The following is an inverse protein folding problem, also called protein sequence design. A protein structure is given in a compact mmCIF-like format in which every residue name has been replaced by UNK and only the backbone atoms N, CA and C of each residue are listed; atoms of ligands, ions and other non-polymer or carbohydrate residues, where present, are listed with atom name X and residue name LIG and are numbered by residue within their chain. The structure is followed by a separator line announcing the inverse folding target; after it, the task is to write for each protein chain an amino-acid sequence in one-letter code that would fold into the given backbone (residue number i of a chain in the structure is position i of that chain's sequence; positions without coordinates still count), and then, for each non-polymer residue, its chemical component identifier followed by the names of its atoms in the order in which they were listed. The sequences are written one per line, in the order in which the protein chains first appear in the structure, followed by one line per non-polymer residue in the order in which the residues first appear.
data_IF_044076524857
#
_entry.id   IF_044076524857
#
_cell.length_a   1.000
_cell.length_b   1.000
_cell.length_c   1.000
_cell.angle_alpha   90.00
_cell.angle_beta   90.00
_cell.angle_gamma   90.00
#
_symmetry.space_group_name_H-M   'P 1'
#
loop_
_entity.id
_entity.type
_entity.pdbx_description
1 polymer ?
#
# COMPACT_ATOMS: atom_id res chain seq x y z
N UNK A 1 13.25 15.77 -1.40
CA UNK A 1 14.25 14.53 -1.51
C UNK A 1 14.88 14.13 -0.55
N UNK A 2 14.40 12.87 -0.05
CA UNK A 2 15.19 12.22 0.73
C UNK A 2 16.49 12.04 0.60
N UNK A 3 17.52 12.03 0.82
CA UNK A 3 18.89 11.81 0.18
C UNK A 3 19.51 10.34 0.92
N UNK A 4 19.14 9.86 2.09
CA UNK A 4 19.43 8.87 2.79
C UNK A 4 18.59 7.54 2.21
N UNK A 5 17.72 7.84 1.25
CA UNK A 5 16.92 6.87 0.50
C UNK A 5 17.61 6.89 -1.06
N UNK A 6 18.72 7.51 -1.32
CA UNK A 6 19.63 7.12 -2.52
C UNK A 6 20.19 5.57 -1.99
N UNK A 7 20.06 4.71 -3.74
CA UNK A 7 20.77 3.31 -3.80
C UNK A 7 19.74 2.24 -2.43
N UNK A 8 18.93 2.99 -1.99
CA UNK A 8 17.99 2.20 -1.15
C UNK A 8 17.13 0.73 -1.86
N UNK A 9 17.08 -0.06 -1.82
CA UNK A 9 16.05 -0.86 -2.23
C UNK A 9 14.85 -1.24 -1.64
N UNK A 10 13.80 -0.82 -2.65
CA UNK A 10 12.21 -1.10 -2.07
C UNK A 10 11.62 -2.39 -2.85
N UNK A 11 10.78 -3.00 -1.80
CA UNK A 11 9.73 -3.83 -3.17
C UNK A 11 8.66 -2.94 -3.20
N UNK A 12 7.91 -3.18 -4.13
CA UNK A 12 6.30 -2.40 -4.24
C UNK A 12 5.78 -3.88 -5.02
N UNK A 13 4.70 -4.19 -4.18
CA UNK A 13 3.77 -5.03 -4.43
C UNK A 13 2.23 -4.67 -5.35
N UNK A 14 1.97 -5.11 -6.14
CA UNK A 14 0.94 -4.39 -7.04
C UNK A 14 1.12 -3.30 -7.65
N UNK A 15 2.80 -3.20 -8.05
CA UNK A 15 3.02 -1.68 -8.64
C UNK A 15 2.67 -1.07 -9.77
N UNK A 16 2.15 -1.99 -10.88
CA UNK A 16 1.72 -1.61 -12.27
C UNK A 16 0.79 -0.70 -12.90
N UNK A 17 -0.01 -0.27 -11.20
CA UNK A 17 -1.12 0.58 -11.77
C UNK A 17 -1.49 1.44 -10.11
N UNK A 18 -2.16 2.81 -10.47
CA UNK A 18 -2.80 3.44 -9.65
C UNK A 18 -1.75 4.00 -8.32
N UNK A 19 -2.02 3.42 -6.87
CA UNK A 19 -1.31 3.95 -5.81
C UNK A 19 0.19 3.13 -6.29
N UNK A 20 0.49 1.91 -6.35
CA UNK A 20 1.51 1.05 -6.35
C UNK A 20 2.45 1.64 -7.24
N UNK A 21 2.03 2.20 -8.69
CA UNK A 21 3.17 3.09 -9.74
C UNK A 21 3.27 4.36 -9.13
N UNK A 22 2.77 5.15 -8.72
CA UNK A 22 3.12 6.29 -7.98
C UNK A 22 3.86 6.42 -7.24
N UNK A 23 3.58 5.13 -5.79
CA UNK A 23 5.21 5.21 -4.50
C UNK A 23 6.18 4.19 -5.44
N UNK A 24 6.14 3.40 -6.77
CA UNK A 24 7.40 3.30 -7.31
C UNK A 24 8.05 4.28 -8.28
N UNK A 25 7.21 5.53 -8.85
CA UNK A 25 7.79 6.89 -9.14
C UNK A 25 8.16 7.66 -8.61
N UNK A 26 7.85 7.90 -6.90
CA UNK A 26 8.18 8.26 -6.04
C UNK A 26 9.49 8.11 -5.92
N UNK A 27 9.75 6.69 -5.46
CA UNK A 27 11.06 5.98 -4.77
C UNK A 27 11.88 6.30 -6.18
N UNK A 28 11.67 6.38 -6.96
CA UNK A 28 12.40 6.55 -8.34
C UNK A 28 12.91 8.43 -8.20
N UNK A 29 11.89 8.64 -8.03
CA UNK A 29 12.37 10.41 -7.61
C UNK A 29 13.43 10.92 -6.56
N UNK A 30 13.35 9.80 -5.52
CA UNK A 30 14.14 9.80 -4.43
C UNK A 30 15.60 8.90 -4.81
N UNK A 31 15.56 8.48 -6.22
CA UNK A 31 16.86 7.73 -6.97
C UNK A 31 17.08 6.14 -5.65
N UNK A 32 15.99 5.53 -5.53
CA UNK A 32 16.06 4.48 -4.93
C UNK A 32 16.29 2.92 -6.32
N UNK A 33 16.31 1.61 -6.12
CA UNK A 33 16.16 0.48 -6.59
C UNK A 33 14.98 -0.02 -6.14
N UNK A 34 13.90 -0.12 -7.16
CA UNK A 34 12.50 -0.65 -6.95
C UNK A 34 12.16 -1.59 -7.61
N UNK A 35 11.84 -3.01 -7.24
CA UNK A 35 11.30 -4.23 -7.41
C UNK A 35 9.22 -3.66 -7.37
N UNK A 36 9.11 -3.69 -9.10
CA UNK A 36 7.81 -3.44 -9.20
C UNK A 36 6.83 -4.97 -9.11
N UNK A 37 6.24 -5.29 -8.25
CA UNK A 37 5.70 -6.19 -8.36
C UNK A 37 3.93 -6.07 -9.30
N UNK A 38 3.77 -6.93 -10.57
CA UNK A 38 2.76 -7.62 -11.25
C UNK A 38 1.76 -8.94 -10.97
N UNK A 39 0.52 -9.20 -11.17
CA UNK A 39 0.35 -10.29 -11.65
C UNK A 39 0.00 -10.96 -12.92
N UNK A 40 -0.52 -9.71 -13.25
CA UNK A 40 -1.24 -10.20 -15.02
C UNK A 40 -1.06 -8.79 -15.66
N UNK A 41 -0.47 -7.67 -15.08
CA UNK A 41 -0.49 -6.30 -16.32
C UNK A 41 0.98 -6.41 -16.28
N UNK A 42 1.67 -6.66 -16.99
CA UNK A 42 2.86 -6.73 -17.62
C UNK A 42 3.69 -5.15 -18.50
N UNK A 43 2.31 -5.11 -19.27
CA UNK A 43 2.42 -3.89 -19.97
C UNK A 43 2.56 -2.53 -18.38
N UNK A 44 1.61 -2.60 -17.52
CA UNK A 44 1.75 -1.38 -16.91
C UNK A 44 2.76 -1.69 -15.65
N UNK A 45 3.38 -2.51 -15.43
CA UNK A 45 4.22 -2.62 -14.93
C UNK A 45 5.78 -2.44 -15.45
N UNK A 46 6.20 -2.35 -17.02
CA UNK A 46 7.04 -2.15 -17.73
C UNK A 46 6.73 -0.58 -18.26
N UNK A 47 5.42 0.37 -17.91
CA UNK A 47 5.54 1.75 -18.01
C UNK A 47 6.01 2.50 -16.38
N UNK A 48 5.61 1.66 -15.56
CA UNK A 48 6.30 1.80 -14.34
C UNK A 48 7.76 1.52 -13.89
N UNK A 49 8.53 0.44 -14.50
CA UNK A 49 9.67 0.57 -14.81
C UNK A 49 10.16 1.84 -15.26
N UNK A 50 10.14 2.36 -16.71
CA UNK A 50 10.26 3.14 -17.28
C UNK A 50 10.54 4.46 -16.25
N UNK A 51 9.29 4.48 -15.99
CA UNK A 51 8.91 5.67 -15.33
C UNK A 51 9.61 6.23 -14.08
N UNK A 52 10.11 5.04 -13.14
CA UNK A 52 11.07 4.96 -12.05
C UNK A 52 12.76 5.63 -12.80
N UNK A 53 12.80 4.66 -13.50
CA UNK A 53 14.42 5.25 -14.76
C UNK A 53 14.24 6.68 -14.43
N UNK A 54 13.09 7.00 -15.67
CA UNK A 54 13.25 8.58 -15.86
C UNK A 54 13.21 9.43 -15.03
N UNK A 55 12.76 9.15 -13.74
CA UNK A 55 13.04 10.06 -12.27
C UNK A 55 14.34 9.66 -11.80
N UNK A 56 15.09 9.13 -12.07
CA UNK A 56 16.65 9.04 -11.94
C UNK A 56 16.78 7.40 -10.96
N UNK A 57 15.52 6.84 -10.67
CA UNK A 57 15.88 5.61 -9.43
C UNK A 57 16.26 4.46 -10.87
N UNK A 58 16.51 3.16 -10.36
CA UNK A 58 16.43 2.05 -10.79
C UNK A 58 15.41 1.40 -10.52
N UNK A 59 14.88 0.59 -11.77
CA UNK A 59 13.54 -0.87 -11.16
C UNK A 59 13.50 -2.03 -12.38
N UNK A 60 12.91 -2.63 -11.57
CA UNK A 60 12.98 -4.04 -12.45
C UNK A 60 11.39 -4.35 -12.30
N UNK A 61 10.62 -5.32 -13.34
CA UNK A 61 9.16 -6.06 -13.21
C UNK A 61 9.58 -7.21 -12.79
N UNK A 62 8.71 -7.47 -11.85
CA UNK A 62 8.54 -9.04 -11.42
C UNK A 62 7.38 -9.40 -11.23
N UNK A 63 6.74 -10.73 -12.00
CA UNK A 63 5.51 -11.05 -12.08
C UNK A 63 5.68 -12.40 -10.85
N UNK A 64 4.83 -12.23 -9.88
CA UNK A 64 4.09 -13.18 -8.55
C UNK A 64 3.15 -12.98 -8.33
N UNK A 65 3.00 -14.12 -7.72
CA UNK A 65 0.91 -13.97 -6.75
C UNK A 65 1.60 -14.48 -5.69
N UNK A 66 0.68 -12.91 -5.26
CA UNK A 66 1.01 -12.78 -3.45
C UNK A 66 -0.11 -13.59 -2.52
N UNK A 67 -0.84 -14.14 -3.14
CA UNK A 67 -1.33 -15.06 -1.96
C UNK A 67 -0.69 -16.53 -2.22
N UNK A 68 0.53 -17.07 -2.56
CA UNK A 68 1.28 -17.82 -2.34
C UNK A 68 2.72 -17.43 -1.52
N UNK A 69 3.22 -18.53 -0.78
CA UNK A 69 4.16 -18.01 -0.31
C UNK A 69 5.88 -18.06 -0.90
N UNK A 70 5.07 -18.58 -1.88
CA UNK A 70 6.66 -18.62 -3.28
C UNK A 70 6.76 -16.78 -3.76
N UNK A 71 5.00 -16.48 -3.83
CA UNK A 71 5.21 -15.13 -4.43
C UNK A 71 6.16 -13.63 -3.90
N UNK A 72 6.07 -13.86 -2.34
CA UNK A 72 6.89 -13.21 -1.67
C UNK A 72 8.45 -13.53 -1.89
N UNK A 73 8.60 -14.33 -1.84
CA UNK A 73 10.06 -14.83 -1.58
C UNK A 73 10.37 -14.65 -2.76
N UNK A 74 9.86 -14.70 -4.08
CA UNK A 74 10.34 -14.50 -5.44
C UNK A 74 10.90 -13.10 -5.31
N UNK A 75 9.58 -12.07 -5.02
CA UNK A 75 10.26 -10.34 -4.83
C UNK A 75 11.70 -10.47 -3.93
N UNK A 76 11.48 -11.26 -2.90
CA UNK A 76 13.01 -10.86 -2.24
C UNK A 76 14.53 -11.01 -2.86
N UNK A 77 14.20 -12.67 -3.10
CA UNK A 77 15.27 -12.64 -3.94
C UNK A 77 15.87 -11.70 -5.44
N UNK A 78 14.84 -11.32 -5.84
CA UNK A 78 14.97 -10.28 -7.45
C UNK A 78 15.63 -9.37 -6.55
N UNK A 79 14.87 -8.61 -5.59
CA UNK A 79 15.90 -7.57 -4.56
C UNK A 79 17.05 -7.57 -4.06
N UNK A 80 17.14 -8.93 -3.90
CA UNK A 80 18.80 -9.18 -3.45
C UNK A 80 19.90 -9.63 -4.36
N UNK A 81 19.43 -10.62 -5.57
CA UNK A 81 19.99 -10.89 -6.89
C UNK A 81 20.46 -9.77 -7.88
N UNK A 82 19.49 -8.92 -7.94
CA UNK A 82 19.36 -7.30 -8.57
C UNK A 82 20.17 -6.42 -7.95
N UNK A 83 19.89 -5.90 -6.92
CA UNK A 83 20.56 -4.89 -5.83
C UNK A 83 21.20 -4.96 -4.75
N UNK A 84 21.17 -6.06 -4.00
CA UNK A 84 22.48 -6.77 -3.00
C UNK A 84 21.81 -6.26 -2.03
N UNK A 85 20.40 -5.78 -1.81
CA UNK A 85 19.64 -5.32 -0.45
C UNK A 85 18.70 -5.43 -0.54
N UNK A 86 17.76 -5.15 0.23
CA UNK A 86 16.70 -4.76 0.74
C UNK A 86 16.12 -4.08 1.81
N UNK A 87 15.58 -2.93 1.76
CA UNK A 87 15.34 -2.13 2.66
C UNK A 87 14.28 -1.39 3.43
N UNK A 88 13.60 -1.71 2.57
CA UNK A 88 11.68 -0.81 2.33
C UNK A 88 11.29 -2.34 1.34
N UNK A 89 10.12 -2.48 2.21
CA UNK A 89 8.83 -3.80 1.83
C UNK A 89 7.58 -2.39 1.96
N UNK A 90 6.91 -2.39 0.29
CA UNK A 90 5.36 -1.80 0.30
C UNK A 90 4.45 -2.99 0.19
N UNK A 91 3.67 -3.34 0.88
CA UNK A 91 2.45 -4.37 0.87
C UNK A 91 1.04 -2.90 0.03
N UNK A 92 0.90 -3.34 -1.11
CA UNK A 92 0.11 -2.23 -1.47
C UNK A 92 -0.79 -3.38 -2.78
N UNK A 93 -0.52 -4.48 -3.01
CA UNK A 93 -1.39 -5.66 -3.72
C UNK A 93 -2.85 -5.26 -2.99
N UNK A 94 -3.83 -5.22 -3.62
CA UNK A 94 -4.52 -5.61 -2.75
C UNK A 94 -5.98 -5.44 -4.48
N UNK A 95 -7.28 -5.77 -3.52
CA UNK A 95 -8.44 -5.99 -4.61
C UNK A 95 -9.79 -5.73 -4.22
N UNK A 96 -10.93 -5.36 -4.53
CA UNK A 96 -12.78 -5.06 -3.88
C UNK A 96 -13.53 -5.83 -4.45
N UNK A 97 -14.41 -6.19 -4.35
CA UNK A 97 -15.36 -6.70 -4.91
C UNK A 97 -17.04 -6.41 -4.19
N UNK A 98 -17.67 -5.91 -4.80
CA UNK A 98 -19.10 -5.32 -3.98
C UNK A 98 -20.21 -6.76 -4.14
N UNK A 99 -20.98 -7.40 -2.82
CA UNK A 99 -21.53 -8.13 -2.76
C UNK A 99 -22.64 -7.72 -1.63
N UNK A 100 -23.58 -8.00 -1.75
CA UNK A 100 -24.56 -8.20 -0.24
C UNK A 100 -24.26 -9.16 0.77
N UNK A 101 -23.90 -9.43 1.91
CA UNK A 101 -23.44 -10.00 3.04
C UNK A 101 -23.77 -11.02 3.00
N UNK A 102 -25.08 -11.43 2.59
CA UNK A 102 -25.80 -12.76 2.51
C UNK A 102 -25.64 -13.53 1.28
N UNK A 103 -25.11 -13.24 0.26
CA UNK A 103 -24.96 -13.60 -1.22
C UNK A 103 -23.20 -13.57 -0.88
N UNK A 104 -22.81 -13.28 -0.56
CA UNK A 104 -20.65 -13.21 -0.23
C UNK A 104 -20.50 -14.72 -0.20
N UNK A 105 -20.02 -15.22 -1.39
CA UNK A 105 -19.55 -16.95 -1.56
C UNK A 105 -18.11 -16.71 -0.68
N UNK A 106 -18.29 -17.86 -0.09
CA UNK A 106 -17.28 -18.21 0.68
C UNK A 106 -15.61 -18.34 -0.12
N UNK A 107 -15.80 -18.72 -1.20
CA UNK A 107 -15.16 -17.98 -2.55
C UNK A 107 -14.54 -16.63 -3.08
N UNK A 108 -15.32 -15.44 -2.68
CA UNK A 108 -15.04 -14.99 -2.90
C UNK A 108 -14.48 -13.91 -1.95
N UNK A 109 -15.03 -14.31 -0.89
CA UNK A 109 -15.06 -14.18 0.82
C UNK A 109 -12.85 -14.12 1.10
N UNK A 110 -12.59 -15.57 0.17
CA UNK A 110 -11.50 -16.14 0.52
C UNK A 110 -10.43 -15.45 -0.20
N UNK A 111 -10.94 -15.17 -1.42
CA UNK A 111 -10.19 -14.33 -2.38
C UNK A 111 -9.49 -13.15 -2.34
N UNK A 112 -10.71 -12.20 -1.49
CA UNK A 112 -10.55 -10.79 -0.90
C UNK A 112 -9.28 -11.14 0.52
N UNK A 113 -9.54 -11.77 1.18
CA UNK A 113 -8.68 -11.92 2.42
C UNK A 113 -7.38 -12.64 1.86
N UNK A 114 -7.45 -13.27 1.08
CA UNK A 114 -6.26 -14.03 0.40
C UNK A 114 -5.43 -12.54 0.11
N UNK A 115 -6.04 -11.37 -0.74
CA UNK A 115 -4.60 -11.16 -1.44
C UNK A 115 -4.86 -9.97 -0.44
N UNK A 116 -5.25 -9.61 0.27
CA UNK A 116 -5.42 -8.23 1.45
C UNK A 116 -4.64 -8.65 2.41
N UNK A 117 -4.85 -9.60 3.12
CA UNK A 117 -4.33 -10.00 4.39
C UNK A 117 -3.50 -10.88 4.36
N UNK A 118 -3.41 -12.23 3.74
CA UNK A 118 -2.52 -12.94 3.44
C UNK A 118 -1.46 -12.36 3.22
N UNK A 119 -1.45 -12.15 2.10
CA UNK A 119 -0.65 -11.36 1.16
C UNK A 119 0.11 -10.31 1.69
N UNK A 120 0.19 -9.33 2.66
CA UNK A 120 -0.23 -8.73 3.84
C UNK A 120 1.08 -9.13 4.55
N UNK A 121 0.53 -10.42 5.20
CA UNK A 121 1.30 -11.63 6.00
C UNK A 121 2.72 -11.78 5.17
N UNK A 122 2.69 -12.29 4.27
CA UNK A 122 3.79 -13.47 3.69
C UNK A 122 4.63 -12.34 3.47
N UNK A 123 4.53 -10.87 2.51
CA UNK A 123 5.65 -9.86 2.25
C UNK A 123 6.07 -9.54 3.46
N UNK A 124 5.33 -9.62 4.64
CA UNK A 124 5.73 -8.93 5.68
C UNK A 124 6.27 -9.73 6.77
N UNK A 125 6.12 -11.25 6.29
CA UNK A 125 7.23 -12.25 6.92
C UNK A 125 8.77 -12.47 6.31
N UNK A 126 8.71 -12.12 5.00
CA UNK A 126 9.94 -12.77 4.03
C UNK A 126 11.26 -10.93 4.23
N UNK A 127 10.00 -10.20 4.53
CA UNK A 127 11.20 -8.39 4.49
C UNK A 127 11.62 -8.90 5.59
N UNK A 128 10.71 -8.93 6.80
CA UNK A 128 11.51 -9.15 8.46
C UNK A 128 12.38 -10.57 8.69
N UNK A 129 12.34 -11.78 7.77
CA UNK A 129 13.47 -12.61 7.50
C UNK A 129 14.51 -12.27 7.40
N UNK A 130 14.81 -11.76 5.91
CA UNK A 130 15.51 -10.96 5.63
C UNK A 130 16.40 -9.81 6.40
N UNK A 131 15.17 -8.73 7.05
CA UNK A 131 15.98 -7.81 7.72
C UNK A 131 16.50 -8.58 8.77
N UNK A 132 15.69 -9.46 9.92
CA UNK A 132 16.86 -9.74 10.91
C UNK A 132 18.01 -10.92 10.86
N UNK A 133 17.71 -11.82 9.39
CA UNK A 133 19.34 -12.48 9.23
C UNK A 133 20.48 -11.35 8.71
N UNK A 134 19.75 -10.50 8.60
CA UNK A 134 20.98 -9.43 7.97
C UNK A 134 21.11 -7.72 8.60
N UNK A 135 20.72 -7.76 9.66
CA UNK A 135 21.22 -7.23 11.02
C UNK A 135 20.42 -5.72 10.34
N UNK A 136 19.58 -5.50 9.16
CA UNK A 136 19.13 -4.36 8.68
C UNK A 136 17.78 -3.61 9.36
N UNK A 137 17.79 -2.43 9.76
CA UNK A 137 17.41 -1.43 9.67
C UNK A 137 16.01 -1.05 9.10
N UNK A 138 15.11 -2.26 8.90
CA UNK A 138 13.88 -2.09 7.44
C UNK A 138 12.73 -1.46 7.68
N UNK A 139 11.73 -0.93 7.00
CA UNK A 139 10.85 -0.48 6.94
C UNK A 139 9.52 -1.45 6.42
N UNK A 140 8.78 -1.72 6.85
CA UNK A 140 7.61 -2.32 6.28
C UNK A 140 6.62 -1.03 6.03
N UNK A 141 5.51 -1.16 5.08
CA UNK A 141 4.56 -0.08 4.32
C UNK A 141 3.57 -1.15 4.20
N UNK A 142 2.48 -1.11 4.78
CA UNK A 142 1.09 -1.80 4.79
C UNK A 142 0.15 -0.31 3.54
N UNK A 143 -0.63 -0.90 3.03
CA UNK A 143 -1.80 -0.19 2.19
C UNK A 143 -2.93 -0.97 3.21
N UNK A 144 -3.42 -0.33 3.64
CA UNK A 144 -4.64 -0.07 4.24
C UNK A 144 -5.66 0.82 3.74
N UNK A 145 -6.62 1.12 4.28
CA UNK A 145 -8.04 1.61 3.79
C UNK A 145 -8.06 2.91 5.16
N UNK A 146 -9.25 3.64 4.72
CA UNK A 146 -10.25 4.40 5.83
C UNK A 146 -11.36 3.36 6.12
N UNK A 147 -11.90 2.39 5.68
CA UNK A 147 -12.32 1.09 5.75
C UNK A 147 -11.77 0.16 7.12
N UNK A 148 -10.38 0.39 7.52
CA UNK A 148 -10.20 -0.25 8.56
C UNK A 148 -10.76 0.38 9.76
N UNK A 149 -11.68 1.32 10.13
CA UNK A 149 -12.48 1.76 10.83
C UNK A 149 -13.54 2.23 10.40
N UNK A 150 -13.75 2.75 9.43
CA UNK A 150 -15.50 3.16 8.66
C UNK A 150 -15.84 2.09 8.31
N UNK A 151 -17.36 1.25 8.79
CA UNK A 151 -18.11 0.26 7.82
C UNK A 151 -18.40 0.55 6.65
N UNK A 152 -18.38 -0.40 5.83
CA UNK A 152 -18.99 -0.07 4.05
C UNK A 152 -19.66 -1.28 3.85
N UNK A 153 -21.02 -0.67 3.84
CA UNK A 153 -21.80 -1.93 3.28
C UNK A 153 -21.52 -2.65 1.55
N UNK A 154 -21.92 -3.82 1.78
CA UNK A 154 -21.64 -4.56 1.01
C UNK A 154 -20.53 -4.88 0.13
N UNK A 155 -19.36 -4.59 1.30
CA UNK A 155 -17.67 -4.62 1.22
C UNK A 155 -17.57 -5.75 2.31
N UNK A 156 -17.87 -5.99 3.08
CA UNK A 156 -17.66 -6.61 4.33
C UNK A 156 -16.75 -7.53 4.28
N UNK A 157 -16.04 -8.12 3.64
CA UNK A 157 -14.45 -8.96 3.50
C UNK A 157 -13.72 -8.16 3.41
N UNK A 158 -13.91 -6.57 2.73
CA UNK A 158 -12.81 -5.94 2.37
C UNK A 158 -12.47 -5.32 3.69
N UNK A 159 -13.53 -4.98 4.25
CA UNK A 159 -13.54 -3.97 5.83
C UNK A 159 -12.72 -4.89 6.40
N UNK A 160 -13.58 -6.28 6.53
CA UNK A 160 -12.80 -6.99 7.58
C UNK A 160 -10.81 -7.46 7.10
N UNK A 161 -10.94 -7.40 5.74
CA UNK A 161 -9.49 -7.07 5.35
C UNK A 161 -8.99 -6.32 5.98
N UNK A 162 -9.34 -5.01 5.66
CA UNK A 162 -8.65 -3.82 6.16
C UNK A 162 -8.41 -3.83 7.85
N UNK A 163 -9.60 -4.03 8.22
CA UNK A 163 -9.22 -3.63 9.76
C UNK A 163 -8.26 -5.34 10.41
N UNK A 164 -7.88 -6.21 9.83
CA UNK A 164 -6.96 -7.23 9.66
C UNK A 164 -5.83 -6.58 9.51
N UNK A 165 -5.46 -5.81 8.69
CA UNK A 165 -4.52 -5.37 8.84
C UNK A 165 -3.79 -3.91 9.35
N UNK A 166 -4.79 -3.63 9.73
CA UNK A 166 -4.56 -2.67 11.01
C UNK A 166 -3.53 -2.82 12.18
N UNK A 167 -4.61 -3.91 12.90
CA UNK A 167 -4.08 -4.56 13.87
C UNK A 167 -2.65 -5.26 13.78
N UNK A 168 -2.38 -6.74 12.42
CA UNK A 168 -1.07 -6.78 12.11
C UNK A 168 -0.65 -6.13 12.23
N UNK A 169 -0.49 -4.87 11.13
CA UNK A 169 0.51 -3.57 11.47
C UNK A 169 1.14 -3.60 12.96
N UNK A 170 0.04 -3.07 14.08
CA UNK A 170 0.10 -2.57 15.34
C UNK A 170 1.17 -3.48 15.99
N UNK A 171 0.78 -4.94 16.15
CA UNK A 171 1.45 -5.94 16.24
C UNK A 171 2.62 -6.23 16.19
N UNK A 172 3.05 -6.19 14.66
CA UNK A 172 4.57 -6.50 14.19
C UNK A 172 4.85 -5.48 14.58
N UNK A 173 4.56 -4.05 14.37
CA UNK A 173 5.58 -3.12 14.67
C UNK A 173 5.82 -2.80 16.20
N UNK A 174 5.02 -3.50 17.13
CA UNK A 174 5.50 -3.84 18.17
C UNK A 174 6.80 -4.86 18.93
N UNK A 175 6.43 -5.47 18.09
CA UNK A 175 7.33 -7.32 18.30
C UNK A 175 8.87 -6.69 17.73
N UNK A 176 8.67 -5.90 16.41
CA UNK A 176 10.24 -5.89 16.11
C UNK A 176 10.82 -4.38 16.33
N UNK A 177 10.02 -3.05 17.14
CA UNK A 177 10.40 -2.33 17.21
C UNK A 177 11.83 -2.22 17.92
N UNK A 178 12.40 -2.73 18.91
CA UNK A 178 13.28 -3.14 19.59
C UNK A 178 14.64 -3.62 18.89
N UNK A 179 14.57 -4.14 17.58
CA UNK A 179 15.50 -4.59 16.22
C UNK A 179 15.32 -3.08 15.54
N UNK A 180 14.80 -1.66 15.56
CA UNK A 180 14.85 -0.74 15.01
C UNK A 180 14.11 -1.21 13.27
N UNK A 181 13.51 -2.08 13.25
CA UNK A 181 12.39 -2.69 12.02
C UNK A 181 11.08 -1.52 12.46
N UNK A 182 10.51 -0.62 11.54
CA UNK A 182 9.52 0.12 11.36
C UNK A 182 8.08 -0.45 10.84
N UNK A 183 7.45 -0.93 11.03
CA UNK A 183 6.38 -0.98 10.29
C UNK A 183 4.62 -0.18 10.50
N UNK A 184 4.24 0.44 9.41
CA UNK A 184 3.47 1.24 9.44
C UNK A 184 2.22 1.06 8.36
N UNK A 185 1.19 1.64 9.06
CA UNK A 185 -0.01 1.72 7.75
C UNK A 185 -0.28 3.00 7.48
N UNK A 186 -0.57 2.94 5.47
CA UNK A 186 -1.02 4.02 4.60
C UNK A 186 -2.57 3.89 5.18
N UNK A 187 -4.02 4.49 5.40
CA UNK A 187 -5.25 4.63 5.53
C UNK A 187 -5.73 5.14 4.09
N UNK A 188 -5.57 5.06 2.90
CA UNK A 188 -6.30 6.24 1.54
C UNK A 188 -7.84 6.26 2.38
N UNK A 189 -8.11 7.38 1.50
CA UNK A 189 -9.68 7.70 0.94
C UNK A 189 -10.08 7.29 -0.42
N UNK A 190 -10.79 8.14 -0.86
CA UNK A 190 -11.16 7.84 -2.09
C UNK A 190 -9.89 8.41 -2.79
N UNK A 191 -9.11 7.58 -3.65
CA UNK A 191 -8.33 7.91 -4.58
C UNK A 191 -8.27 7.77 -5.49
N UNK A 192 -8.20 8.96 -7.01
CA UNK A 192 -8.56 8.51 -8.22
C UNK A 192 -7.48 7.64 -8.53
N UNK A 193 -7.81 6.39 -9.12
CA UNK A 193 -6.86 5.17 -9.34
C UNK A 193 -8.03 4.40 -10.59
N UNK A 194 -6.88 3.44 -11.33
CA UNK A 194 -8.24 2.06 -12.66
C UNK A 194 -8.80 1.83 -11.36
N UNK A 195 -9.04 1.22 -10.48
CA UNK A 195 -10.06 0.30 -9.94
C UNK A 195 -11.18 1.59 -9.73
N UNK A 196 -11.32 2.82 -9.49
CA UNK A 196 -12.32 3.82 -9.47
C UNK A 196 -12.89 4.81 -10.78
N UNK A 197 -12.05 4.25 -11.55
CA UNK A 197 -12.31 5.13 -12.56
C UNK A 197 -13.82 4.97 -13.41
N UNK A 198 -14.11 3.65 -13.12
CA UNK A 198 -15.90 3.71 -13.85
C UNK A 198 -16.37 4.62 -12.69
N UNK A 199 -16.60 4.33 -11.57
CA UNK A 199 -17.41 5.09 -10.52
C UNK A 199 -16.96 6.85 -10.81
N UNK A 200 -16.05 6.80 -10.83
CA UNK A 200 -15.71 8.93 -10.99
C UNK A 200 -15.76 8.92 -12.15
N UNK A 201 -16.32 8.44 -13.54
CA UNK A 201 -16.40 8.85 -14.67
C UNK A 201 -18.21 9.17 -14.66
N UNK A 202 -18.70 8.73 -13.54
CA UNK A 202 -20.28 8.47 -13.42
C UNK A 202 -20.48 10.11 -12.46
N UNK A 203 -21.03 11.17 -12.64
CA UNK A 203 -21.23 13.01 -12.35
C UNK A 203 -21.59 12.54 -10.50
N UNK A 204 -22.90 11.79 -11.11
CA UNK A 204 -23.72 11.36 -9.45
C UNK A 204 -23.13 10.85 -8.33
N UNK A 205 -22.17 10.01 -8.63
CA UNK A 205 -21.40 9.05 -7.74
C UNK A 205 -20.33 9.87 -7.44
N UNK A 206 -19.62 11.09 -8.50
CA UNK A 206 -18.50 11.55 -7.77
C UNK A 206 -19.20 12.82 -6.97
N UNK A 207 -20.31 13.46 -7.27
CA UNK A 207 -20.40 14.41 -6.45
C UNK A 207 -20.99 13.60 -4.88
N UNK A 208 -21.67 12.18 -5.20
CA UNK A 208 -21.96 11.53 -3.74
C UNK A 208 -20.51 11.15 -3.10
N UNK A 209 -19.60 10.86 -3.60
CA UNK A 209 -18.34 10.75 -2.98
C UNK A 209 -17.88 11.78 -2.29
N UNK A 210 -17.25 13.20 -3.18
CA UNK A 210 -16.81 14.25 -2.25
C UNK A 210 -17.70 14.79 -1.74
N UNK A 211 -19.28 14.54 -1.24
CA UNK A 211 -19.56 15.27 -0.56
C UNK A 211 -19.39 14.39 0.77
N UNK A 212 -18.83 13.15 1.10
CA UNK A 212 -18.58 12.51 2.29
C UNK A 212 -17.34 13.11 2.27
N UNK A 213 -16.10 13.50 1.52
CA UNK A 213 -15.15 14.02 1.83
C UNK A 213 -14.90 15.71 2.26
N UNK A 214 -14.50 16.21 3.38
CA UNK A 214 -14.31 17.78 4.09
C UNK A 214 -13.54 18.00 3.23
N UNK A 215 -12.26 17.94 2.44
CA UNK A 215 -11.75 18.74 1.30
C UNK A 215 -12.63 18.98 -0.36
N UNK A 216 -13.76 18.53 -0.38
CA UNK A 216 -14.79 18.51 -1.19
C UNK A 216 -14.07 18.06 -2.47
N UNK A 217 -13.09 16.85 -2.64
CA UNK A 217 -11.91 16.58 -3.67
C UNK A 217 -11.97 15.13 -3.79
N UNK A 218 -11.80 14.48 -4.80
CA UNK A 218 -10.62 13.20 -4.75
C UNK A 218 -9.07 12.67 -4.23
N UNK A 219 -8.55 12.33 -4.02
CA UNK A 219 -7.44 12.62 -3.35
C UNK A 219 -6.61 11.77 -4.87
N UNK A 220 -5.11 11.86 -5.10
CA UNK A 220 -4.11 11.98 -6.04
C UNK A 220 -3.67 10.78 -5.39
N UNK A 221 -3.30 9.57 -6.32
CA UNK A 221 -2.44 8.21 -6.03
C UNK A 221 -1.04 9.19 -5.86
N UNK A 222 -0.60 10.45 -6.16
CA UNK A 222 0.51 11.23 -5.86
C UNK A 222 0.81 11.43 -4.40
N UNK A 223 -0.05 11.78 -3.69
CA UNK A 223 -0.70 12.25 -1.98
C UNK A 223 -0.15 11.72 -1.06
N UNK A 224 -0.95 9.63 -1.64
CA UNK A 224 -0.27 8.47 -0.96
C UNK A 224 1.04 8.48 -0.86
N UNK A 225 1.59 8.68 -2.29
CA UNK A 225 3.38 7.94 -2.28
C UNK A 225 4.06 9.22 -2.07
N UNK A 226 3.75 10.32 -1.68
CA UNK A 226 4.06 11.34 -0.64
C UNK A 226 4.43 10.52 0.52
N UNK A 227 3.34 10.16 1.47
CA UNK A 227 3.16 9.54 2.56
C UNK A 227 4.21 8.18 2.57
N UNK A 228 4.18 7.46 1.67
CA UNK A 228 4.94 6.76 1.51
C UNK A 228 6.69 6.56 1.24
N UNK A 229 6.89 8.23 1.04
CA UNK A 229 8.10 8.01 0.95
C UNK A 229 8.62 8.79 2.03
N UNK A 230 7.89 9.51 2.93
CA UNK A 230 8.19 10.09 4.27
C UNK A 230 8.42 8.40 5.33
N UNK A 231 7.52 8.10 5.30
CA UNK A 231 7.38 6.91 6.22
C UNK A 231 8.84 5.87 5.82
N UNK A 232 9.17 5.75 4.29
CA UNK A 232 9.98 4.89 4.34
C UNK A 232 11.87 5.94 4.66
N UNK A 233 11.60 7.04 4.64
CA UNK A 233 12.80 8.06 5.30
C UNK A 233 12.97 8.45 6.96
N UNK A 234 13.67 8.70 7.12
CA UNK A 234 14.69 8.93 8.11
C UNK A 234 13.88 9.88 8.94
N UNK A 235 13.29 10.78 8.62
CA UNK A 235 12.35 11.76 9.24
C UNK A 235 11.31 11.20 10.02
N UNK A 236 10.72 9.81 9.49
CA UNK A 236 10.22 8.89 10.22
C UNK A 236 10.74 7.54 11.10
N UNK A 237 11.75 8.36 11.57
CA UNK A 237 12.45 6.86 12.31
C UNK A 237 12.25 6.71 13.68
N UNK A 238 11.18 8.24 13.77
CA UNK A 238 10.24 7.39 15.72
C UNK A 238 8.57 7.18 15.66
N UNK A 239 8.46 6.88 14.55
CA UNK A 239 7.06 6.38 14.23
C UNK A 239 7.24 4.97 13.79
N UNK A 240 6.11 4.11 14.45
CA UNK A 240 6.13 3.04 13.92
C UNK A 240 4.75 2.27 14.43
N UNK A 241 4.06 1.36 14.18
CA UNK A 241 2.55 1.23 14.54
C UNK A 241 1.42 1.88 14.42
N UNK A 242 1.47 2.94 13.25
CA UNK A 242 0.39 3.74 12.99
C UNK A 242 -0.65 3.53 11.87
N UNK A 243 -1.66 3.58 11.86
CA UNK A 243 -2.20 4.28 10.36
C UNK A 243 -2.40 5.69 10.46
N UNK A 244 -1.05 6.49 8.92
CA UNK A 244 -1.39 7.60 8.66
C UNK A 244 -2.81 7.39 7.30
N UNK A 245 -3.61 8.53 7.65
CA UNK A 245 -4.68 8.34 6.82
C UNK A 245 -5.16 9.64 5.81
N UNK A 246 -4.49 9.19 4.38
CA UNK A 246 -4.34 10.08 3.56
C UNK A 246 -5.73 10.38 2.71
N UNK A 247 -6.75 10.92 3.57
CA UNK A 247 -8.29 10.92 2.79
C UNK A 247 -9.23 12.39 3.03
N UNK A 248 -8.52 13.18 2.95
CA UNK A 248 -9.29 14.80 2.83
C UNK A 248 -10.13 15.00 4.02
N UNK A 249 -9.86 13.98 5.40
CA UNK A 249 -10.75 14.02 6.27
C UNK A 249 -11.81 13.21 5.92
N UNK A 250 -12.15 12.14 5.64
CA UNK A 250 -13.21 11.47 5.48
C UNK A 250 -13.11 10.38 6.74
N UNK A 251 -12.04 10.49 7.13
CA UNK A 251 -12.70 9.57 8.78
C UNK A 251 -12.88 10.41 9.68
N UNK A 252 -12.93 12.01 9.70
CA UNK A 252 -13.60 12.59 10.73
C UNK A 252 -15.19 12.85 10.30
N UNK A 253 -15.73 13.45 11.22
CA UNK A 253 -17.18 13.30 11.66
C UNK A 253 -17.93 14.16 10.30
N UNK A 254 -18.04 14.04 9.13
CA UNK A 254 -18.75 14.88 8.29
C UNK A 254 -19.85 15.93 8.40
N UNK A 255 -20.60 15.65 9.16
CA UNK A 255 -22.08 15.44 9.77
C UNK A 255 -21.57 16.97 10.87
N UNK A 256 -20.32 17.22 11.16
CA UNK A 256 -20.49 18.01 12.08
C UNK A 256 -19.71 19.58 11.70
N UNK A 257 -19.64 19.41 9.83
CA UNK A 257 -18.96 20.29 9.33
C UNK A 257 -19.73 21.73 8.90
N UNK A 258 -19.41 22.51 9.34
CA UNK A 258 -20.25 23.93 9.61
C UNK A 258 -20.79 24.23 11.15
N UNK A 259 -20.28 23.35 12.27
CA UNK A 259 -20.86 23.68 13.16
C UNK A 259 -22.12 23.23 13.58
N UNK A 260 -22.67 22.43 13.13
CA UNK A 260 -23.95 21.54 13.55
C UNK A 260 -23.27 20.77 14.30
N UNK A 261 -23.77 21.12 15.49
CA UNK A 261 -23.64 19.32 16.35
C UNK A 261 -24.68 19.66 17.67
#
# INVERSE_FOLDING_TARGET
MYTELTGKTAVVTGGSKGIGTAIAERFGKEKMNVVINYHSDSKGADEAVAAVIKNGGQAIAVQADLGSENGAQTLLDAAVETYGQLDVWVNNAGMENQHETHELSLEDWEKVLNVNLTGVFLGTKAALAYFVKNDVKGNIINMSSVHEQIPWPTFAHYAASKGGVKLFTQTVAMEYAARNIRVNAIGPGAINTPINAEKFSDPEKLETTTSMIPMQRIGKPEEVAAVAAWLASDESSYVTGITLFVDGGMTLYPSFQGGRG
#
